data_IF_725679036902
#
_entry.id   IF_725679036902
#
_cell.length_a   1.000
_cell.length_b   1.000
_cell.length_c   1.000
_cell.angle_alpha   90.00
_cell.angle_beta   90.00
_cell.angle_gamma   90.00
#
_symmetry.space_group_name_H-M   'P 1'
#
loop_
_entity.id
_entity.type
_entity.pdbx_description
1 polymer ?
#
# COMPACT_ATOMS: atom_id res chain seq x y z
N UNK A 1 34.57 13.03 -14.79
CA UNK A 1 34.71 12.49 -14.03
C UNK A 1 33.72 13.31 -13.25
N UNK A 2 32.08 13.50 -13.62
CA UNK A 2 30.95 14.10 -13.64
C UNK A 2 30.50 13.62 -12.44
N UNK A 3 31.21 13.80 -11.14
CA UNK A 3 29.98 14.01 -9.87
C UNK A 3 29.29 14.34 -9.41
N UNK A 4 28.02 14.61 -10.73
CA UNK A 4 26.70 15.85 -10.28
C UNK A 4 25.34 15.34 -10.94
N UNK A 5 25.67 13.68 -10.31
CA UNK A 5 24.06 13.20 -10.42
C UNK A 5 23.19 13.34 -9.29
N UNK A 6 23.04 14.67 -9.05
CA UNK A 6 22.21 15.43 -7.75
C UNK A 6 20.89 14.76 -7.80
N UNK A 7 20.45 13.97 -7.20
CA UNK A 7 19.09 12.99 -6.91
C UNK A 7 17.82 14.11 -7.21
N UNK A 8 17.49 14.53 -8.50
CA UNK A 8 16.20 15.06 -8.49
C UNK A 8 15.35 15.05 -7.33
N UNK A 9 14.88 15.90 -6.35
CA UNK A 9 13.98 15.75 -5.71
C UNK A 9 12.66 14.49 -7.00
N UNK A 10 12.50 13.86 -6.07
CA UNK A 10 11.18 12.68 -6.60
C UNK A 10 10.03 13.94 -6.45
N UNK A 11 9.60 14.92 -7.52
CA UNK A 11 8.64 15.87 -7.04
C UNK A 11 7.29 15.05 -7.12
N UNK A 12 6.54 16.12 -6.72
CA UNK A 12 5.18 15.83 -6.32
C UNK A 12 4.64 15.13 -7.72
N UNK A 13 5.12 15.21 -8.83
CA UNK A 13 4.31 14.79 -10.06
C UNK A 13 5.08 12.95 -10.39
N UNK A 14 5.85 12.42 -9.79
CA UNK A 14 5.96 11.18 -9.83
C UNK A 14 5.19 10.27 -8.84
N UNK A 15 4.58 11.16 -7.72
CA UNK A 15 4.08 10.66 -6.67
C UNK A 15 2.41 10.56 -7.02
N UNK A 16 1.95 11.76 -7.76
CA UNK A 16 0.71 12.11 -8.29
C UNK A 16 0.87 11.35 -9.95
N UNK A 17 1.93 10.99 -10.49
CA UNK A 17 1.49 10.07 -11.85
C UNK A 17 1.20 8.63 -11.11
N UNK A 18 2.25 8.06 -9.86
CA UNK A 18 1.97 6.76 -9.65
C UNK A 18 0.55 6.11 -8.66
N UNK A 19 0.64 7.65 -8.41
CA UNK A 19 -1.15 7.45 -7.54
C UNK A 19 -2.00 7.28 -8.77
N UNK A 20 -2.43 8.12 -9.59
CA UNK A 20 -3.14 7.85 -10.84
C UNK A 20 -3.11 6.37 -11.68
N UNK A 21 -1.95 5.91 -12.54
CA UNK A 21 -1.33 5.10 -13.10
C UNK A 21 -0.93 3.91 -12.20
N UNK A 22 -0.44 3.58 -11.35
CA UNK A 22 0.01 2.90 -10.49
C UNK A 22 2.03 2.69 -11.41
N UNK A 23 1.79 3.56 -11.95
CA UNK A 23 3.45 3.22 -12.63
C UNK A 23 3.67 4.47 -13.23
N UNK A 24 5.06 4.35 -13.61
CA UNK A 24 6.07 5.23 -14.10
C UNK A 24 6.64 5.40 -15.67
N UNK A 25 6.18 5.25 -16.15
CA UNK A 25 6.84 4.74 -17.98
C UNK A 25 7.80 5.16 -18.69
N UNK A 26 8.71 4.92 -18.45
CA UNK A 26 9.86 5.44 -18.62
C UNK A 26 10.61 5.81 -17.74
N UNK A 27 10.52 5.56 -16.49
CA UNK A 27 11.47 5.77 -15.40
C UNK A 27 12.77 5.02 -15.92
N UNK A 28 14.23 5.92 -15.96
CA UNK A 28 15.41 5.70 -15.78
C UNK A 28 16.35 5.08 -15.05
N UNK A 29 15.43 5.57 -13.67
CA UNK A 29 16.51 4.49 -12.38
C UNK A 29 15.39 4.46 -11.29
N UNK A 30 13.98 3.44 -11.67
CA UNK A 30 13.58 3.00 -10.90
C UNK A 30 13.54 2.49 -9.51
N UNK A 31 14.92 2.28 -9.22
CA UNK A 31 15.06 2.05 -7.58
C UNK A 31 15.12 3.44 -7.11
N UNK A 32 16.41 4.23 -7.62
CA UNK A 32 15.81 5.48 -6.78
C UNK A 32 14.56 6.55 -6.87
N UNK A 33 13.64 6.07 -8.11
CA UNK A 33 12.30 6.44 -7.50
C UNK A 33 11.84 5.84 -6.71
N UNK A 34 11.92 4.56 -6.29
CA UNK A 34 11.34 4.02 -5.18
C UNK A 34 11.38 4.64 -4.18
N UNK A 35 12.79 5.05 -3.73
CA UNK A 35 13.34 4.64 -2.70
C UNK A 35 12.54 6.32 -2.30
N UNK A 36 12.88 7.31 -3.26
CA UNK A 36 11.81 8.58 -2.72
C UNK A 36 10.09 8.81 -2.35
N UNK A 37 9.77 7.66 -3.34
CA UNK A 37 8.11 7.52 -2.96
C UNK A 37 8.10 6.99 -1.76
N UNK A 38 8.87 6.15 -1.00
CA UNK A 38 9.38 5.88 0.44
C UNK A 38 9.50 6.69 1.13
N UNK A 39 10.50 7.71 0.81
CA UNK A 39 10.71 8.59 1.87
C UNK A 39 9.57 10.01 1.91
N UNK A 40 9.23 9.92 0.80
CA UNK A 40 7.79 10.75 0.95
C UNK A 40 6.40 10.10 1.53
N UNK A 41 6.65 8.70 1.07
CA UNK A 41 5.31 8.33 1.99
C UNK A 41 5.20 8.19 3.69
N UNK A 42 6.53 8.37 4.26
CA UNK A 42 6.64 8.52 5.40
C UNK A 42 6.98 10.02 5.76
N UNK A 43 6.93 10.42 5.30
CA UNK A 43 6.49 12.43 5.31
C UNK A 43 5.44 12.49 5.91
N UNK A 44 4.10 11.98 4.79
CA UNK A 44 3.01 12.06 4.78
C UNK A 44 2.88 11.51 6.17
N UNK A 45 2.84 10.24 6.31
CA UNK A 45 2.81 9.42 7.35
C UNK A 45 2.82 10.07 8.97
N UNK A 46 4.51 11.10 9.11
CA UNK A 46 4.82 11.76 9.84
C UNK A 46 3.36 12.59 10.09
N UNK A 47 3.25 13.75 9.04
CA UNK A 47 2.09 14.69 9.29
C UNK A 47 0.89 14.41 9.72
N UNK A 48 0.51 12.83 9.10
CA UNK A 48 -0.60 12.51 9.59
C UNK A 48 -0.72 12.04 11.20
N UNK A 49 0.95 11.32 11.84
CA UNK A 49 0.69 11.30 12.95
C UNK A 49 1.03 12.15 13.99
N UNK A 50 1.28 13.26 13.50
CA UNK A 50 2.00 14.43 14.65
C UNK A 50 0.75 15.09 15.10
N UNK A 51 -0.11 15.66 14.51
CA UNK A 51 -1.36 15.80 15.25
C UNK A 51 -2.15 14.91 16.72
N UNK A 52 -2.55 13.80 16.07
CA UNK A 52 -2.57 12.68 17.46
C UNK A 52 -1.81 12.86 18.43
N UNK A 53 0.00 13.10 18.21
CA UNK A 53 1.26 13.20 19.24
C UNK A 53 1.07 14.38 20.00
N UNK A 54 0.68 15.41 19.49
CA UNK A 54 0.03 16.46 19.99
C UNK A 54 -0.78 17.11 21.15
N UNK A 55 -2.01 15.98 20.93
CA UNK A 55 -3.08 16.34 21.76
C UNK A 55 -3.28 15.24 22.73
N UNK A 56 -2.53 13.99 22.32
CA UNK A 56 -2.93 12.52 23.39
C UNK A 56 -1.72 12.64 23.64
N UNK A 57 -1.69 12.11 25.72
CA UNK A 57 -0.99 11.94 26.18
C UNK A 57 -0.14 10.67 25.44
N UNK A 58 1.58 10.24 25.89
CA UNK A 58 1.93 9.47 25.06
C UNK A 58 2.04 8.44 26.29
N UNK A 59 1.67 6.86 25.06
CA UNK A 59 1.27 5.91 25.80
C UNK A 59 -0.14 4.86 24.63
N UNK A 60 -0.91 4.63 25.54
CA UNK A 60 -1.81 3.57 25.45
C UNK A 60 -2.46 4.24 24.14
N UNK A 61 -3.21 5.63 24.51
CA UNK A 61 -4.15 6.39 23.44
C UNK A 61 -3.61 6.76 22.17
N UNK A 62 -2.09 6.64 22.06
CA UNK A 62 -1.09 7.51 20.76
C UNK A 62 -1.47 6.18 19.63
N UNK A 63 -0.60 4.82 20.28
CA UNK A 63 -1.31 3.44 19.45
C UNK A 63 -2.12 3.17 18.47
N UNK A 64 -3.31 3.35 18.89
CA UNK A 64 -4.72 3.52 18.12
C UNK A 64 -4.59 4.85 16.81
N UNK A 65 -4.05 5.52 17.09
CA UNK A 65 -4.48 6.56 15.99
C UNK A 65 -3.22 6.49 14.97
N UNK A 66 -1.90 6.37 15.76
CA UNK A 66 -1.03 5.62 14.89
C UNK A 66 -1.02 4.43 13.72
N UNK A 67 -1.90 3.52 14.21
CA UNK A 67 -2.23 2.49 13.45
C UNK A 67 -3.18 2.50 12.54
N UNK A 68 -3.98 3.43 12.84
CA UNK A 68 -5.25 3.82 11.98
C UNK A 68 -4.73 4.80 10.93
N UNK A 69 -3.97 5.94 10.66
CA UNK A 69 -3.13 6.39 10.49
C UNK A 69 -2.23 6.21 9.38
N UNK A 70 -1.45 5.17 9.87
CA UNK A 70 -0.51 4.26 9.20
C UNK A 70 -1.29 3.27 7.86
N UNK A 71 -2.59 2.80 8.33
CA UNK A 71 -3.31 2.00 7.87
C UNK A 71 -4.19 2.68 6.52
N UNK A 72 -4.80 4.06 7.00
CA UNK A 72 -5.43 4.95 5.94
C UNK A 72 -4.54 5.48 5.49
N UNK A 73 -3.66 5.36 5.55
CA UNK A 73 -2.24 6.26 4.32
C UNK A 73 -2.05 4.89 3.20
N UNK A 74 -1.64 3.86 4.03
CA UNK A 74 -1.46 2.28 2.83
C UNK A 74 -2.74 1.85 2.21
N UNK A 75 -3.77 2.48 2.88
CA UNK A 75 -4.70 2.38 1.64
C UNK A 75 -4.52 2.89 0.42
N UNK A 76 -5.05 4.35 0.93
CA UNK A 76 -5.16 5.43 -0.32
C UNK A 76 -4.11 5.77 -1.13
N UNK A 77 -2.82 4.98 -0.78
CA UNK A 77 -0.99 4.61 -1.91
C UNK A 77 -1.04 3.98 -2.08
N UNK A 78 -1.86 2.68 -2.81
CA UNK A 78 -2.36 1.19 -2.43
C UNK A 78 -1.15 1.25 -4.02
N UNK A 79 -1.95 2.18 -5.22
CA UNK A 79 -1.04 1.86 -6.27
C UNK A 79 0.76 2.19 -5.84
N UNK A 80 1.12 3.40 -4.78
CA UNK A 80 2.06 3.69 -5.33
C UNK A 80 3.33 2.74 -4.11
N UNK A 81 2.71 2.05 -3.49
CA UNK A 81 2.91 0.70 -2.52
C UNK A 81 3.52 -0.25 -3.86
N UNK A 82 2.19 -0.64 -4.39
CA UNK A 82 2.83 -2.00 -5.76
C UNK A 82 3.24 -1.30 -6.47
N UNK A 83 3.65 0.07 -7.03
CA UNK A 83 4.75 0.72 -7.61
C UNK A 83 6.28 0.57 -7.39
N UNK A 84 6.14 0.80 -5.71
CA UNK A 84 7.56 0.50 -5.06
C UNK A 84 7.50 -0.87 -5.09
N UNK A 85 6.84 -1.92 -4.96
CA UNK A 85 7.07 -3.26 -4.38
C UNK A 85 7.71 -4.05 -5.81
N UNK A 86 6.84 -3.53 -6.63
CA UNK A 86 7.89 -3.95 -8.27
C UNK A 86 9.70 -3.21 -8.21
N UNK A 87 9.38 -2.17 -7.87
CA UNK A 87 10.87 -1.55 -8.88
C UNK A 87 11.61 -1.17 -6.86
N UNK A 88 11.37 -1.88 -6.14
CA UNK A 88 12.53 -1.95 -5.24
C UNK A 88 13.49 -2.51 -5.46
N UNK A 89 14.40 -2.09 -5.57
CA UNK A 89 16.07 -2.77 -5.56
C UNK A 89 17.27 -2.20 -3.85
N UNK A 90 17.75 -2.17 -3.67
CA UNK A 90 19.20 -1.70 -2.80
C UNK A 90 18.79 -0.24 -2.01
N UNK A 91 18.44 0.46 -2.97
CA UNK A 91 18.55 1.81 -2.20
C UNK A 91 17.12 1.74 -1.60
N UNK A 92 16.16 1.67 -2.56
CA UNK A 92 14.86 1.69 -2.46
C UNK A 92 14.51 1.21 -0.78
N UNK A 93 15.59 -0.61 -0.31
CA UNK A 93 15.22 -0.80 0.19
C UNK A 93 16.18 -0.45 1.85
N UNK A 94 17.22 -0.06 2.11
CA UNK A 94 18.13 0.47 2.39
C UNK A 94 17.15 1.96 2.86
N UNK A 95 16.58 2.66 2.26
CA UNK A 95 15.45 3.83 2.40
C UNK A 95 14.08 3.41 3.30
N UNK A 96 14.02 2.22 2.58
CA UNK A 96 12.80 1.70 4.13
C UNK A 96 13.37 1.40 5.43
N UNK A 97 14.27 0.76 5.39
CA UNK A 97 15.18 0.43 6.92
C UNK A 97 15.42 1.34 7.60
N UNK A 98 15.95 2.51 6.84
CA UNK A 98 16.37 3.96 7.21
C UNK A 98 14.91 4.65 7.99
N UNK A 99 13.85 4.35 7.29
CA UNK A 99 12.42 5.74 7.46
C UNK A 99 11.78 4.27 8.90
N UNK A 100 11.41 2.67 8.15
CA UNK A 100 11.26 1.95 9.71
C UNK A 100 11.90 2.07 11.17
N UNK A 101 13.42 2.66 10.69
CA UNK A 101 14.30 2.90 12.10
C UNK A 101 14.13 3.99 12.87
N UNK A 102 13.41 4.94 12.08
CA UNK A 102 13.01 6.07 12.70
C UNK A 102 12.09 6.05 13.34
N UNK A 103 10.57 5.69 12.69
CA UNK A 103 9.80 5.72 13.30
C UNK A 103 9.28 4.42 14.55
N UNK A 104 10.13 2.88 14.81
CA UNK A 104 10.52 2.81 15.72
C UNK A 104 11.36 3.49 16.62
N UNK A 105 11.82 4.05 16.57
CA UNK A 105 12.01 5.04 17.38
C UNK A 105 11.22 5.68 18.55
N UNK A 106 10.35 6.59 18.03
CA UNK A 106 8.98 7.24 18.16
C UNK A 106 7.89 6.77 18.66
N UNK A 107 7.81 4.97 18.84
CA UNK A 107 6.82 4.55 18.94
C UNK A 107 7.45 4.16 20.28
N UNK A 108 9.21 3.42 20.42
CA UNK A 108 9.61 2.67 21.54
C UNK A 108 9.56 3.57 22.57
N UNK A 109 9.40 4.94 22.75
CA UNK A 109 9.33 6.02 23.75
C UNK A 109 7.49 5.47 24.39
N UNK A 110 6.60 5.60 23.61
CA UNK A 110 5.52 5.13 23.74
C UNK A 110 5.34 3.78 24.35
N UNK A 111 5.98 2.84 23.85
CA UNK A 111 5.69 1.45 24.28
C UNK A 111 6.64 1.15 25.80
N UNK A 112 7.78 1.93 25.84
CA UNK A 112 8.15 1.87 27.55
C UNK A 112 7.32 2.38 27.99
N UNK A 113 6.75 3.25 28.01
CA UNK A 113 5.59 3.66 29.12
C UNK A 113 4.58 3.22 29.41
N UNK A 114 4.28 2.33 28.09
CA UNK A 114 3.36 1.33 29.12
C UNK A 114 3.78 -0.24 29.03
N UNK A 115 5.19 -0.35 29.25
CA UNK A 115 5.85 -1.03 30.26
C UNK A 115 6.66 -2.85 29.39
N UNK A 116 6.28 -2.37 27.55
CA UNK A 116 6.70 -3.16 27.17
C UNK A 116 8.44 -3.78 27.37
N UNK A 117 8.44 -4.86 27.12
CA UNK A 117 9.78 -5.61 27.86
C UNK A 117 11.10 -5.55 27.01
N UNK A 118 10.68 -4.85 25.38
CA UNK A 118 11.61 -4.22 24.51
C UNK A 118 11.37 -3.31 23.42
N UNK A 119 11.05 -2.45 23.89
CA UNK A 119 10.08 -1.48 23.13
C UNK A 119 10.58 -1.16 22.19
N UNK A 120 11.64 -0.72 21.54
CA UNK A 120 12.28 -0.92 19.93
C UNK A 120 11.83 -2.13 19.01
N UNK A 121 12.01 -3.47 19.99
CA UNK A 121 11.64 -4.31 19.00
C UNK A 121 10.80 -4.41 19.17
N UNK A 122 9.61 -4.33 19.91
CA UNK A 122 8.10 -4.32 19.88
C UNK A 122 7.55 -3.50 18.78
N UNK A 123 8.12 -2.34 18.41
CA UNK A 123 7.81 -1.32 17.69
C UNK A 123 8.33 -1.72 16.34
N UNK A 124 9.50 -2.20 16.11
CA UNK A 124 9.54 -2.98 14.75
C UNK A 124 8.55 -4.21 14.31
N UNK A 125 8.51 -4.95 15.35
CA UNK A 125 7.75 -5.91 15.05
C UNK A 125 6.03 -5.48 14.93
N UNK A 126 5.24 -4.44 15.63
CA UNK A 126 4.15 -3.68 15.13
C UNK A 126 4.37 -3.07 13.64
N UNK A 127 5.60 -2.26 13.37
CA UNK A 127 5.22 -1.99 11.88
C UNK A 127 5.35 -3.66 10.82
N UNK A 128 5.97 -4.48 11.16
CA UNK A 128 5.98 -5.32 10.11
C UNK A 128 4.99 -6.21 9.91
N UNK A 129 3.65 -6.02 11.14
CA UNK A 129 2.70 -6.46 10.93
C UNK A 129 1.80 -5.83 10.81
N UNK A 130 1.64 -4.54 10.81
CA UNK A 130 1.37 -3.36 9.98
C UNK A 130 1.34 -3.82 8.04
N UNK A 131 2.75 -3.87 7.69
CA UNK A 131 3.03 -4.08 6.49
C UNK A 131 2.23 -5.26 6.26
N UNK A 132 2.33 -6.26 7.04
CA UNK A 132 1.53 -7.33 6.55
C UNK A 132 0.06 -7.34 6.14
N UNK A 133 -0.31 -6.52 7.25
CA UNK A 133 -2.27 -6.34 7.02
C UNK A 133 -2.27 -6.00 6.11
N UNK A 134 -1.20 -4.80 5.59
CA UNK A 134 -1.73 -3.69 4.23
C UNK A 134 -1.74 -4.73 2.99
N UNK A 135 -0.77 -5.27 3.11
CA UNK A 135 -0.19 -6.41 1.75
C UNK A 135 -1.50 -7.29 1.73
N UNK A 136 -1.93 -7.47 2.67
CA UNK A 136 -3.08 -8.89 2.92
C UNK A 136 -4.48 -7.99 1.89
N UNK A 137 -4.30 -6.90 2.57
CA UNK A 137 -5.77 -5.54 2.04
C UNK A 137 -5.55 -5.82 0.78
N UNK A 138 -4.08 -5.33 0.18
CA UNK A 138 -4.16 -5.07 -1.39
C UNK A 138 -4.18 -6.37 -2.27
N UNK A 139 -3.98 -7.74 -1.47
CA UNK A 139 -4.16 -8.88 -2.23
C UNK A 139 -5.59 -8.92 -2.37
N UNK A 140 -6.72 -9.23 -1.06
CA UNK A 140 -8.08 -9.20 -1.23
C UNK A 140 -8.58 -7.73 -2.28
N UNK A 141 -8.21 -6.67 -2.12
CA UNK A 141 -9.00 -5.35 -2.95
C UNK A 141 -8.45 -6.32 -4.32
N UNK A 142 -7.54 -6.68 -4.68
CA UNK A 142 -7.07 -7.71 -6.16
C UNK A 142 -8.59 -8.23 -6.46
N UNK A 143 -8.61 -9.19 -5.40
CA UNK A 143 -9.57 -10.38 -5.92
C UNK A 143 -10.59 -9.91 -6.01
N UNK A 144 -11.27 -8.50 -5.45
CA UNK A 144 -12.18 -8.26 -5.65
C UNK A 144 -12.58 -7.61 -6.55
N UNK A 145 -11.69 -6.55 -6.69
CA UNK A 145 -11.32 -5.75 -8.22
C UNK A 145 -11.54 -6.83 -9.39
N UNK A 146 -10.63 -8.36 -9.57
CA UNK A 146 -10.76 -9.24 -10.60
C UNK A 146 -12.04 -9.83 -10.85
N UNK A 147 -13.12 -10.60 -9.62
CA UNK A 147 -14.43 -10.74 -9.33
C UNK A 147 -15.57 -9.67 -9.95
N UNK A 148 -15.38 -8.40 -9.82
CA UNK A 148 -16.08 -7.42 -9.93
C UNK A 148 -15.70 -7.08 -11.74
N UNK A 149 -14.87 -7.18 -12.35
CA UNK A 149 -13.91 -7.29 -14.03
C UNK A 149 -15.01 -8.06 -14.32
N UNK A 150 -14.59 -8.93 -13.75
CA UNK A 150 -15.05 -10.65 -14.76
C UNK A 150 -17.07 -10.37 -14.47
N UNK A 151 -17.35 -9.82 -13.60
CA UNK A 151 -19.02 -9.61 -13.87
C UNK A 151 -19.61 -9.08 -14.76
N UNK A 152 -18.62 -7.35 -14.56
CA UNK A 152 -18.96 -6.56 -15.40
C UNK A 152 -18.70 -6.62 -16.78
N UNK A 153 -17.71 -7.89 -17.03
CA UNK A 153 -17.45 -8.24 -18.06
C UNK A 153 -17.95 -9.44 -18.87
N UNK A 154 -18.68 -9.97 -18.47
CA UNK A 154 -19.50 -11.08 -18.13
C UNK A 154 -20.93 -10.84 -19.11
N UNK A 155 -21.16 -9.27 -19.24
CA UNK A 155 -22.20 -8.39 -19.93
C UNK A 155 -22.10 -8.33 -21.15
N UNK A 156 -20.99 -8.26 -21.82
CA UNK A 156 -20.03 -7.75 -23.14
C UNK A 156 -19.89 -9.38 -23.59
N UNK A 157 -19.94 -9.99 -23.26
CA UNK A 157 -19.47 -11.74 -24.12
C UNK A 157 -20.98 -12.07 -24.23
N UNK A 158 -21.54 -11.63 -25.72
CA UNK A 158 -23.06 -12.80 -26.49
C UNK A 158 -22.56 -14.10 -26.18
N UNK A 159 -23.46 -14.70 -25.49
CA UNK A 159 -23.61 -16.11 -24.93
C UNK A 159 -24.36 -16.40 -25.97
N UNK A 160 -23.71 -17.01 -27.51
CA UNK A 160 -24.80 -17.72 -28.20
C UNK A 160 -25.29 -19.21 -27.42
N UNK A 161 -24.08 -19.58 -26.93
CA UNK A 161 -24.36 -20.94 -26.86
C UNK A 161 -25.20 -21.10 -25.67
N UNK A 162 -25.48 -20.02 -24.68
CA UNK A 162 -26.29 -20.23 -23.25
C UNK A 162 -28.12 -20.20 -23.66
N UNK A 163 -28.26 -19.33 -24.77
CA UNK A 163 -29.58 -18.91 -25.24
C UNK A 163 -29.91 -20.10 -26.31
N UNK A 164 -28.97 -20.65 -27.00
CA UNK A 164 -29.12 -21.90 -28.01
C UNK A 164 -29.28 -23.05 -26.88
N UNK A 165 -28.48 -23.45 -25.95
CA UNK A 165 -29.14 -24.45 -24.96
C UNK A 165 -30.11 -24.46 -24.36
N UNK A 166 -30.91 -23.43 -24.07
CA UNK A 166 -31.54 -23.05 -23.34
C UNK A 166 -33.05 -23.08 -24.30
N UNK A 167 -33.30 -22.44 -25.56
CA UNK A 167 -33.77 -22.72 -26.56
C UNK A 167 -34.14 -23.98 -26.74
N UNK A 168 -33.18 -25.06 -26.81
CA UNK A 168 -33.04 -26.71 -27.28
C UNK A 168 -33.72 -27.25 -25.42
N UNK A 169 -33.67 -27.04 -24.56
CA UNK A 169 -34.55 -27.39 -23.80
C UNK A 169 -35.95 -27.55 -23.67
N UNK A 170 -36.21 -25.46 -23.99
CA UNK A 170 -37.66 -25.56 -24.11
C UNK A 170 -38.44 -25.87 -25.59
N UNK A 171 -37.30 -26.60 -26.28
CA UNK A 171 -38.29 -26.72 -27.81
C UNK A 171 -38.48 -28.38 -27.40
N UNK A 172 -37.72 -28.95 -25.93
CA UNK A 172 -38.32 -30.76 -25.85
C UNK A 172 -39.62 -30.97 -25.81
N UNK A 173 -40.07 -31.51 -26.87
CA UNK A 173 -41.77 -31.92 -26.65
C UNK A 173 -41.38 -32.55 -25.38
N UNK A 174 -42.94 -32.39 -24.53
CA UNK A 174 -43.21 -33.30 -22.81
C UNK A 174 -43.71 -34.52 -23.82
N UNK A 175 -42.33 -35.51 -23.98
CA UNK A 175 -43.29 -36.82 -24.47
C UNK A 175 -44.11 -37.31 -23.05
N UNK A 176 -44.89 -37.63 -22.89
CA UNK A 176 -45.83 -38.26 -22.09
C UNK A 176 -45.42 -39.69 -21.94
#
# INVERSE_FOLDING_TARGET
>A
MDHDAVARPLGLGAWREVSRTGALPGDPDPDSTAAGLIRRWYQHLAVAIDVPMERLPPGEDRLPELVRAWLDLARRTEPVRRHVALTSGPRASAEAERQARLLAGLLAEDLALMGAPAPLRSARDLLAELATVAAAEDAAGRVLRDARRSLLGAETAPRPHLLARLARILQRPATA
#
